data_IF_259702302238
#
_entry.id   IF_259702302238
#
_cell.length_a   1.000
_cell.length_b   1.000
_cell.length_c   1.000
_cell.angle_alpha   90.00
_cell.angle_beta   90.00
_cell.angle_gamma   90.00
#
_symmetry.space_group_name_H-M   'P 1'
#
loop_
_entity.id
_entity.type
_entity.pdbx_description
1 polymer ?
#
# COMPACT_ATOMS: atom_id res chain seq x y z
N UNK A 1 15.11 12.37 -10.74
CA UNK A 1 15.28 13.16 -9.96
C UNK A 1 14.41 13.73 -8.64
N UNK A 2 13.60 14.49 -9.34
CA UNK A 2 12.27 15.25 -8.86
C UNK A 2 11.42 14.35 -7.46
N UNK A 3 11.02 13.14 -8.11
CA UNK A 3 10.56 12.36 -7.26
C UNK A 3 11.26 11.82 -6.06
N UNK A 4 12.99 11.62 -6.25
CA UNK A 4 13.76 11.63 -4.92
C UNK A 4 13.52 12.50 -4.02
N UNK A 5 14.03 14.09 -4.89
CA UNK A 5 13.78 15.02 -4.10
C UNK A 5 12.54 15.34 -3.12
N UNK A 6 11.58 15.23 -3.74
CA UNK A 6 10.32 15.56 -2.85
C UNK A 6 10.21 14.26 -1.75
N UNK A 7 10.84 13.30 -1.97
CA UNK A 7 11.22 12.52 -0.80
C UNK A 7 11.33 12.46 0.19
N UNK A 8 12.73 12.81 -0.12
CA UNK A 8 13.81 13.47 0.71
C UNK A 8 13.72 14.78 1.44
N UNK A 9 12.56 15.64 0.87
CA UNK A 9 11.99 16.86 1.77
C UNK A 9 11.15 16.35 3.03
N UNK A 10 11.09 15.37 2.57
CA UNK A 10 10.14 15.07 4.03
C UNK A 10 11.22 14.19 5.45
N UNK A 11 10.72 15.17 6.34
CA UNK A 11 11.98 15.43 7.55
C UNK A 11 11.83 14.10 8.71
N UNK A 12 10.35 13.70 8.56
CA UNK A 12 10.05 12.19 9.16
C UNK A 12 10.35 10.70 8.55
N UNK A 13 11.11 10.96 7.36
CA UNK A 13 11.78 9.56 6.74
C UNK A 13 12.22 8.25 8.11
N UNK A 14 11.99 7.24 7.94
CA UNK A 14 12.59 6.03 8.45
C UNK A 14 13.89 6.44 7.91
N UNK A 15 15.09 6.25 8.67
CA UNK A 15 16.42 6.01 8.65
C UNK A 15 16.66 5.01 7.84
N UNK A 16 16.16 3.67 7.42
CA UNK A 16 16.37 3.04 6.69
C UNK A 16 16.34 3.20 4.91
N UNK A 17 15.37 3.86 4.82
CA UNK A 17 15.10 5.24 3.83
C UNK A 17 16.19 5.65 2.73
N UNK A 18 16.79 6.51 3.59
CA UNK A 18 17.88 7.03 3.49
C UNK A 18 18.80 6.53 3.35
N UNK A 19 19.56 5.23 4.17
CA UNK A 19 20.01 4.83 4.20
C UNK A 19 20.24 3.82 2.52
N UNK A 20 19.16 3.24 2.35
CA UNK A 20 18.65 2.52 1.38
C UNK A 20 19.21 3.36 -0.06
N UNK A 21 18.76 4.70 0.05
CA UNK A 21 19.02 5.50 -1.20
C UNK A 21 20.17 5.65 -1.32
N UNK A 22 21.22 5.72 -0.32
CA UNK A 22 22.33 6.08 -0.03
C UNK A 22 23.41 4.83 -0.36
N UNK A 23 23.00 3.95 -0.56
CA UNK A 23 23.68 2.58 -0.84
C UNK A 23 23.33 2.45 -2.19
N UNK A 24 22.08 2.47 -3.37
CA UNK A 24 22.04 2.58 -4.65
C UNK A 24 22.79 3.59 -5.03
N UNK A 25 22.98 4.55 -4.56
CA UNK A 25 23.76 6.11 -5.00
C UNK A 25 25.09 5.36 -5.09
N UNK A 26 25.69 4.94 -3.97
CA UNK A 26 27.29 4.68 -3.82
C UNK A 26 27.76 3.31 -4.79
N UNK A 27 27.05 2.53 -4.65
CA UNK A 27 27.20 1.70 -5.52
C UNK A 27 26.50 1.45 -7.22
N UNK A 28 26.21 3.04 -7.76
CA UNK A 28 25.89 3.43 -8.87
C UNK A 28 24.79 2.30 -9.50
N UNK A 29 23.68 2.13 -8.77
CA UNK A 29 22.49 1.15 -9.13
C UNK A 29 21.71 2.32 -10.01
N UNK A 30 22.04 3.06 -11.29
CA UNK A 30 21.06 4.15 -11.71
C UNK A 30 20.01 3.54 -12.61
N UNK A 31 20.17 2.36 -12.75
CA UNK A 31 18.49 1.68 -13.74
C UNK A 31 18.10 1.21 -12.25
N UNK A 32 18.72 0.43 -11.68
CA UNK A 32 17.31 0.40 -9.99
C UNK A 32 16.80 1.53 -9.76
N UNK A 33 17.50 2.78 -9.51
CA UNK A 33 16.60 4.42 -9.05
C UNK A 33 15.91 4.81 -10.13
N UNK A 34 16.09 4.52 -11.51
CA UNK A 34 15.29 5.11 -12.67
C UNK A 34 13.69 4.40 -12.16
N UNK A 35 14.19 2.76 -12.34
CA UNK A 35 13.17 2.06 -12.49
C UNK A 35 12.08 2.30 -10.77
N UNK A 36 12.77 2.52 -9.49
CA UNK A 36 12.23 3.01 -8.68
C UNK A 36 11.54 4.45 -8.60
N UNK A 37 11.91 5.41 -9.48
CA UNK A 37 11.65 7.24 -9.20
C UNK A 37 11.22 7.38 -10.87
N UNK A 38 10.88 6.89 -11.60
CA UNK A 38 11.07 7.80 -13.13
C UNK A 38 9.08 8.25 -13.09
N UNK A 39 8.39 7.79 -12.27
CA UNK A 39 7.11 7.92 -12.44
C UNK A 39 6.52 8.28 -10.96
N UNK A 40 5.23 8.10 -10.59
CA UNK A 40 4.86 8.24 -8.90
C UNK A 40 3.66 6.76 -9.38
N UNK A 41 3.54 5.52 -8.23
CA UNK A 41 2.84 4.89 -8.90
C UNK A 41 1.09 5.61 -8.39
N UNK A 42 0.68 5.23 -9.89
CA UNK A 42 -0.54 5.70 -10.39
C UNK A 42 -1.77 4.63 -9.52
N UNK A 43 -2.56 5.45 -9.17
CA UNK A 43 -4.09 4.27 -8.92
C UNK A 43 -4.84 4.04 -10.17
N UNK A 44 -4.83 3.26 -10.50
CA UNK A 44 -5.34 2.63 -12.01
C UNK A 44 -7.09 2.51 -11.66
N UNK A 45 -7.97 1.45 -12.63
CA UNK A 45 -8.87 0.68 -12.40
C UNK A 45 -8.83 0.29 -11.30
N UNK A 46 -9.65 0.29 -9.86
CA UNK A 46 -9.92 0.27 -8.89
C UNK A 46 -8.45 -0.50 -7.77
N UNK A 47 -7.64 0.17 -8.05
CA UNK A 47 -6.53 0.43 -7.47
C UNK A 47 -4.86 0.83 -7.79
N UNK A 48 -3.94 0.16 -7.17
CA UNK A 48 -2.15 1.01 -7.50
C UNK A 48 -1.65 -0.96 -7.39
N UNK A 49 -0.77 -1.01 -8.33
CA UNK A 49 0.62 -2.44 -8.36
C UNK A 49 1.59 -2.14 -8.58
N UNK A 50 2.38 -2.53 -8.02
CA UNK A 50 4.13 -2.35 -7.97
C UNK A 50 4.75 -3.27 -7.45
N UNK A 51 5.92 -2.82 -7.34
CA UNK A 51 7.22 -3.99 -7.18
C UNK A 51 7.73 -3.69 -5.92
N UNK A 52 7.42 -4.63 -5.12
CA UNK A 52 7.73 -4.64 -3.68
C UNK A 52 9.43 -5.26 -3.59
N UNK A 53 9.53 -6.15 -3.88
CA UNK A 53 10.93 -6.18 -3.59
C UNK A 53 11.74 -5.90 -5.17
N UNK A 54 12.90 -5.01 -4.87
CA UNK A 54 13.72 -4.08 -6.08
C UNK A 54 14.41 -5.81 -6.50
N UNK A 55 15.16 -5.15 -8.27
CA UNK A 55 16.13 -6.00 -8.30
C UNK A 55 17.38 -5.72 -7.39
N UNK A 56 17.38 -4.71 -7.58
CA UNK A 56 18.53 -4.92 -6.27
C UNK A 56 17.86 -4.57 -5.15
N UNK A 57 18.26 -5.65 -3.95
CA UNK A 57 17.71 -5.21 -2.42
C UNK A 57 19.11 -4.49 -1.77
N UNK A 58 18.62 -3.62 -1.15
CA UNK A 58 19.75 -2.79 -0.28
C UNK A 58 19.72 -3.63 1.05
N UNK A 59 20.69 -3.24 1.60
CA UNK A 59 21.49 -3.52 3.09
C UNK A 59 20.08 -3.42 3.95
N UNK A 60 19.91 -2.05 3.90
CA UNK A 60 19.13 -1.28 4.85
C UNK A 60 17.52 -2.37 4.38
N UNK A 61 17.10 -2.56 3.55
CA UNK A 61 15.69 -2.76 2.55
C UNK A 61 16.01 -4.20 3.41
N UNK A 62 17.07 -5.07 3.40
CA UNK A 62 17.07 -6.43 3.58
C UNK A 62 16.90 -6.52 5.35
N UNK A 63 17.69 -5.66 6.34
CA UNK A 63 17.66 -5.85 7.18
C UNK A 63 18.11 -7.26 7.74
N UNK A 64 17.49 -7.41 8.72
CA UNK A 64 18.00 -9.19 9.14
C UNK A 64 17.91 -10.23 8.91
N UNK A 65 16.99 -10.21 7.95
CA UNK A 65 16.28 -11.35 6.83
C UNK A 65 18.06 -11.96 5.70
N UNK A 66 17.48 -13.37 5.55
CA UNK A 66 18.46 -14.39 4.93
C UNK A 66 18.22 -13.87 3.36
N UNK A 67 19.41 -14.35 2.72
CA UNK A 67 18.92 -13.67 1.42
C UNK A 67 18.07 -14.31 0.32
N UNK A 68 17.68 -15.52 0.99
CA UNK A 68 16.46 -15.90 0.32
C UNK A 68 15.10 -16.11 0.89
N UNK A 69 15.05 -15.05 2.31
CA UNK A 69 13.97 -14.48 2.72
C UNK A 69 13.41 -13.43 1.96
N UNK A 70 12.08 -13.34 2.51
CA UNK A 70 11.51 -11.76 2.45
C UNK A 70 12.69 -10.82 2.88
N UNK A 71 12.73 -9.65 2.10
CA UNK A 71 13.35 -8.37 3.03
C UNK A 71 12.67 -7.94 4.06
N UNK A 72 12.97 -7.28 5.05
CA UNK A 72 12.47 -6.99 6.03
C UNK A 72 11.74 -5.23 5.78
N UNK A 73 12.03 -4.70 4.62
CA UNK A 73 11.00 -3.71 4.55
C UNK A 73 11.17 -3.65 2.87
N UNK A 74 10.32 -3.34 2.20
CA UNK A 74 9.78 -3.02 1.15
C UNK A 74 10.43 -2.18 0.12
N UNK A 75 10.81 -2.37 -1.38
CA UNK A 75 11.81 -1.47 -1.81
C UNK A 75 11.49 -0.15 -2.45
N UNK A 76 12.22 0.88 -1.56
CA UNK A 76 11.98 2.16 -1.56
C UNK A 76 11.84 3.33 -2.77
N UNK A 77 11.15 3.69 -3.12
CA UNK A 77 10.60 4.21 -4.37
C UNK A 77 9.02 4.73 -4.44
N UNK A 78 8.87 6.18 -5.70
CA UNK A 78 7.53 6.50 -5.71
C UNK A 78 6.94 5.75 -6.54
N UNK A 79 7.64 4.66 -7.55
CA UNK A 79 7.10 3.95 -8.35
C UNK A 79 6.96 2.65 -7.80
N UNK A 80 7.41 2.45 -6.64
CA UNK A 80 7.20 0.65 -6.34
C UNK A 80 5.89 0.99 -5.08
N UNK A 81 5.25 -0.02 -4.82
CA UNK A 81 4.40 -0.35 -3.58
C UNK A 81 4.77 -1.13 -2.36
N UNK A 82 5.48 0.07 -1.38
CA UNK A 82 5.99 0.26 -0.38
C UNK A 82 5.22 0.63 1.15
N UNK A 83 5.68 0.93 2.14
CA UNK A 83 5.41 1.32 3.57
C UNK A 83 4.59 3.07 3.10
N UNK A 84 5.29 4.10 2.07
CA UNK A 84 5.36 5.03 2.03
C UNK A 84 4.17 5.39 1.16
N UNK A 85 3.76 4.52 -0.13
CA UNK A 85 2.82 4.52 -0.62
C UNK A 85 1.79 3.65 -0.62
N UNK A 86 1.99 3.00 0.71
CA UNK A 86 0.50 2.38 1.35
C UNK A 86 -0.15 3.73 2.16
N UNK A 87 0.28 4.18 3.02
CA UNK A 87 -0.06 4.93 3.76
C UNK A 87 -0.61 6.36 3.11
N UNK A 88 0.00 6.71 2.05
CA UNK A 88 -0.20 7.87 1.06
C UNK A 88 -1.83 7.13 0.29
N UNK A 89 -2.07 6.04 -0.25
CA UNK A 89 -3.32 5.43 -0.38
C UNK A 89 -4.07 5.27 0.49
N UNK A 90 -3.78 4.79 1.72
CA UNK A 90 -4.83 4.55 2.89
C UNK A 90 -5.11 5.92 3.23
N UNK A 91 -4.36 7.04 3.38
CA UNK A 91 -4.98 8.23 3.68
C UNK A 91 -5.83 8.58 2.54
N UNK A 92 -5.49 8.52 1.66
CA UNK A 92 -6.72 9.35 0.29
C UNK A 92 -7.74 8.73 0.30
N UNK A 93 -7.58 7.00 0.52
CA UNK A 93 -9.00 6.73 0.50
C UNK A 93 -10.04 7.02 1.87
N UNK A 94 -9.12 7.12 3.01
CA UNK A 94 -10.20 7.56 4.05
C UNK A 94 -10.50 9.03 3.62
N UNK A 95 -9.69 9.97 3.51
CA UNK A 95 -10.63 11.55 3.38
C UNK A 95 -11.60 11.10 2.30
N UNK A 96 -11.28 10.40 0.81
CA UNK A 96 -12.79 10.16 -0.02
C UNK A 96 -13.73 9.67 0.60
N UNK A 97 -13.84 8.55 1.27
CA UNK A 97 -14.48 7.64 2.49
C UNK A 97 -15.60 8.76 3.40
N UNK A 98 -14.56 10.00 4.09
CA UNK A 98 -15.15 10.47 4.22
C UNK A 98 -15.71 11.83 4.60
N UNK A 99 -15.53 11.62 3.43
CA UNK A 99 -15.58 13.04 2.41
C UNK A 99 -17.22 12.94 1.70
N UNK A 100 -17.21 11.42 1.24
CA UNK A 100 -18.22 11.42 0.84
C UNK A 100 -19.53 10.67 1.58
N UNK A 101 -19.17 10.50 2.95
CA UNK A 101 -19.96 10.25 4.03
C UNK A 101 -20.49 11.60 4.81
N UNK A 102 -20.23 12.55 4.51
CA UNK A 102 -20.43 13.75 4.81
C UNK A 102 -21.40 14.20 4.18
N UNK A 103 -20.96 14.16 2.85
CA UNK A 103 -21.85 14.09 1.55
C UNK A 103 -23.60 13.66 1.69
N UNK A 104 -23.45 12.56 1.99
CA UNK A 104 -24.80 11.32 2.10
C UNK A 104 -25.14 12.08 3.53
N UNK A 105 -24.73 12.85 4.49
CA UNK A 105 -25.45 12.73 6.07
C UNK A 105 -25.10 11.88 7.02
N UNK A 106 -24.38 10.98 6.45
CA UNK A 106 -24.14 9.89 7.47
C UNK A 106 -22.72 10.22 8.87
N UNK A 107 -23.01 10.32 10.12
CA UNK A 107 -22.28 10.70 11.03
C UNK A 107 -21.23 9.61 11.63
N UNK A 108 -21.27 8.31 11.08
CA UNK A 108 -20.99 7.00 11.76
C UNK A 108 -19.20 7.34 11.56
N UNK A 109 -18.55 6.60 12.26
CA UNK A 109 -17.05 6.47 12.36
C UNK A 109 -17.28 5.42 10.68
N UNK A 110 -16.06 6.03 10.16
CA UNK A 110 -15.49 5.34 8.45
C UNK A 110 -15.18 4.15 8.72
N UNK A 111 -15.86 2.44 8.54
CA UNK A 111 -15.34 1.51 8.75
C UNK A 111 -14.79 1.15 7.67
N UNK A 112 -13.65 0.07 7.27
CA UNK A 112 -12.53 -0.43 6.48
C UNK A 112 -12.85 -1.95 6.83
N UNK A 113 -12.70 -2.62 6.21
CA UNK A 113 -12.84 -3.76 6.07
C UNK A 113 -11.34 -4.41 5.19
N UNK A 114 -10.56 -5.29 5.74
CA UNK A 114 -8.92 -5.34 5.15
C UNK A 114 -8.76 -6.77 4.89
N UNK A 115 -8.47 -7.49 3.80
CA UNK A 115 -7.70 -8.64 3.40
C UNK A 115 -6.32 -8.58 2.67
N UNK A 116 -6.12 -9.79 2.22
CA UNK A 116 -4.72 -9.94 1.60
C UNK A 116 -4.75 -11.43 1.47
N UNK A 117 -3.85 -11.31 0.84
CA UNK A 117 -2.94 -12.94 -0.18
C UNK A 117 -2.16 -13.44 0.53
N UNK A 118 -1.14 -14.36 -0.25
CA UNK A 118 -0.47 -14.69 0.58
C UNK A 118 1.40 -14.51 0.01
N UNK A 119 1.23 -13.28 -0.87
CA UNK A 119 2.13 -12.59 -0.99
C UNK A 119 3.42 -11.98 -0.02
N UNK A 120 4.78 -11.73 -0.13
CA UNK A 120 5.34 -11.15 0.47
C UNK A 120 4.95 -9.85 0.69
N UNK A 121 4.93 -9.45 1.95
CA UNK A 121 4.60 -8.49 2.32
C UNK A 121 3.06 -8.19 2.27
N UNK A 122 2.47 -8.90 1.67
CA UNK A 122 0.38 -8.99 2.11
C UNK A 122 0.11 -8.50 3.20
N UNK A 123 1.03 -9.52 4.42
CA UNK A 123 0.13 -9.56 5.77
C UNK A 123 0.46 -8.37 6.41
N UNK A 124 1.96 -7.85 6.26
CA UNK A 124 2.44 -6.53 6.77
C UNK A 124 1.68 -5.27 6.51
N UNK A 125 1.51 -5.69 4.93
CA UNK A 125 0.61 -4.26 4.72
C UNK A 125 -0.40 -4.14 4.72
N UNK A 126 -1.44 -5.09 5.13
CA UNK A 126 -2.70 -5.29 4.99
C UNK A 126 -3.04 -4.89 6.95
N UNK A 127 -2.39 -5.07 7.79
CA UNK A 127 -1.62 -4.63 9.10
C UNK A 127 -1.55 -3.25 9.48
N UNK A 128 -0.39 -2.88 8.29
CA UNK A 128 -0.10 -1.56 8.03
C UNK A 128 -1.48 -0.57 7.76
N UNK A 129 -2.26 -1.01 6.74
CA UNK A 129 -3.45 -0.19 6.10
C UNK A 129 -4.46 -0.23 7.27
N UNK A 130 -4.87 -0.90 8.07
CA UNK A 130 -5.31 -1.56 9.08
C UNK A 130 -5.59 -0.32 10.06
N UNK A 131 -4.12 -0.29 10.75
CA UNK A 131 -3.31 0.59 11.60
C UNK A 131 -3.46 2.12 11.21
N UNK A 132 -3.24 2.13 9.59
CA UNK A 132 -3.20 4.07 9.56
C UNK A 132 -4.83 4.57 9.40
N UNK A 133 -5.63 3.09 9.27
CA UNK A 133 -6.93 3.53 9.02
C UNK A 133 -7.28 4.37 10.54
N UNK A 134 -7.20 3.29 11.28
CA UNK A 134 -7.36 3.51 13.02
C UNK A 134 -7.16 4.97 13.11
N UNK A 135 -5.30 5.30 13.18
CA UNK A 135 -4.54 6.65 13.49
C UNK A 135 -5.63 8.16 12.91
N UNK A 136 -6.67 7.63 11.58
CA UNK A 136 -6.76 8.04 10.76
C UNK A 136 -8.17 8.79 11.63
N UNK A 137 -8.62 8.12 12.24
CA UNK A 137 -10.08 8.23 13.45
C UNK A 137 -11.04 7.02 12.58
N UNK A 138 -11.03 6.38 11.79
CA UNK A 138 -11.74 5.34 11.56
C UNK A 138 -11.78 4.18 11.89
N UNK A 139 -12.65 3.18 12.08
CA UNK A 139 -12.35 1.68 12.84
C UNK A 139 -12.29 0.84 11.24
N UNK A 140 -11.45 -0.06 11.65
CA UNK A 140 -10.64 -1.19 10.88
C UNK A 140 -11.13 -2.62 10.80
N UNK A 141 -11.39 -3.67 10.38
CA UNK A 141 -11.59 -4.88 10.63
C UNK A 141 -10.68 -5.69 9.64
N UNK A 142 -9.35 -6.39 10.01
CA UNK A 142 -8.89 -7.23 9.68
C UNK A 142 -8.91 -8.99 9.83
N UNK A 143 -8.99 -9.28 8.78
CA UNK A 143 -9.12 -10.97 8.71
C UNK A 143 -7.90 -11.37 9.60
N UNK A 144 -7.94 -12.98 10.13
CA UNK A 144 -7.05 -13.67 10.78
C UNK A 144 -6.32 -14.16 9.94
N UNK A 145 -6.41 -14.37 8.13
CA UNK A 145 -5.52 -14.76 7.67
C UNK A 145 -5.78 -14.44 6.28
N UNK A 146 -5.15 -15.28 5.27
CA UNK A 146 -5.86 -14.49 3.74
C UNK A 146 -6.88 -15.14 3.61
N UNK A 147 -7.41 -14.16 2.75
CA UNK A 147 -8.79 -14.19 2.29
C UNK A 147 -8.99 -14.31 0.84
N UNK A 148 -10.11 -14.52 -0.19
CA UNK A 148 -10.44 -14.20 -1.22
C UNK A 148 -10.81 -13.00 -1.77
N UNK A 149 -11.02 -12.08 -2.80
CA UNK A 149 -11.39 -11.28 -2.60
C UNK A 149 -13.13 -11.04 -2.69
N UNK A 150 -13.55 -12.65 -3.24
CA UNK A 150 -15.22 -11.94 -3.05
C UNK A 150 -15.32 -12.32 -1.82
N UNK A 151 -14.40 -12.65 -0.82
CA UNK A 151 -15.04 -12.80 0.94
C UNK A 151 -15.17 -11.35 1.24
N UNK A 152 -14.22 -10.57 0.75
CA UNK A 152 -13.62 -8.97 1.02
C UNK A 152 -14.67 -8.37 0.88
N UNK A 153 -15.35 -8.58 -0.90
CA UNK A 153 -16.62 -8.01 -0.90
C UNK A 153 -17.89 -8.37 -0.10
N UNK A 154 -18.15 -9.22 -0.11
CA UNK A 154 -19.10 -9.81 0.68
C UNK A 154 -19.21 -9.37 2.31
N UNK A 155 -17.98 -9.06 2.79
CA UNK A 155 -17.89 -9.01 4.02
C UNK A 155 -18.10 -7.63 4.53
N UNK A 156 -17.35 -6.45 3.34
CA UNK A 156 -18.15 -5.02 2.95
C UNK A 156 -19.57 -4.61 3.43
N UNK A 157 -20.22 -5.58 2.75
CA UNK A 157 -21.48 -5.13 2.56
C UNK A 157 -22.30 -5.50 4.12
N UNK A 158 -21.95 -6.81 4.78
CA UNK A 158 -22.46 -7.64 5.55
C UNK A 158 -22.42 -7.51 6.83
N UNK A 159 -21.14 -6.46 6.82
CA UNK A 159 -20.29 -5.41 7.97
C UNK A 159 -20.46 -3.72 8.03
N UNK A 160 -21.54 -3.29 7.01
CA UNK A 160 -22.31 -2.59 6.51
C UNK A 160 -20.51 -1.26 6.93
N UNK A 161 -19.61 -1.72 6.00
CA UNK A 161 -18.58 -1.14 5.67
C UNK A 161 -18.54 -0.25 4.72
N UNK A 162 -17.84 1.03 4.89
CA UNK A 162 -17.50 2.33 4.03
C UNK A 162 -16.97 1.85 2.85
N UNK A 163 -15.61 1.19 3.20
CA UNK A 163 -14.81 0.28 2.44
C UNK A 163 -14.27 -0.52 2.84
N UNK A 164 -13.57 -0.93 1.69
CA UNK A 164 -12.62 -2.59 2.06
C UNK A 164 -11.49 -2.09 0.69
N UNK A 165 -9.88 -2.69 1.73
CA UNK A 165 -8.80 -3.08 0.98
C UNK A 165 -8.56 -4.39 0.84
N UNK A 166 -7.85 -5.36 -0.60
CA UNK A 166 -7.33 -6.35 -0.36
C UNK A 166 -5.91 -6.12 -1.08
N UNK A 167 -4.59 -6.44 -0.25
CA UNK A 167 -3.65 -6.58 -0.41
C UNK A 167 -3.05 -7.91 -1.39
N UNK A 168 -3.00 -7.32 -2.32
CA UNK A 168 -2.83 -8.58 -3.68
C UNK A 168 -2.26 -7.80 -5.28
N UNK A 169 -1.45 -8.54 -5.64
CA UNK A 169 -1.45 -8.08 -7.18
C UNK A 169 -2.18 -9.46 -7.68
N UNK A 170 -2.86 -10.19 -7.84
CA UNK A 170 -3.63 -11.33 -8.49
C UNK A 170 -2.94 -12.26 -9.00
N UNK A 171 -1.98 -12.28 -10.40
CA UNK A 171 -1.31 -13.17 -11.02
C UNK A 171 -0.28 -12.36 -11.69
N UNK A 172 0.56 -11.34 -11.24
CA UNK A 172 1.30 -10.65 -11.24
C UNK A 172 2.65 -11.33 -10.85
N UNK A 173 3.82 -11.43 -11.22
CA UNK A 173 4.99 -12.00 -10.96
C UNK A 173 5.38 -12.28 -8.99
N UNK A 174 5.68 -12.49 -8.45
CA UNK A 174 5.94 -12.71 -6.79
C UNK A 174 6.27 -11.33 -5.89
N UNK A 175 7.40 -11.11 -6.91
CA UNK A 175 8.22 -9.34 -6.20
C UNK A 175 7.40 -8.50 -6.49
N UNK A 176 5.93 -8.77 -7.22
CA UNK A 176 5.10 -7.68 -7.26
C UNK A 176 3.72 -7.71 -6.03
N UNK A 177 3.33 -6.49 -5.62
CA UNK A 177 1.85 -6.27 -4.67
C UNK A 177 0.98 -5.11 -4.95
N UNK A 178 -0.20 -5.41 -4.51
CA UNK A 178 -0.94 -4.21 -4.39
C UNK A 178 -2.05 -3.98 -3.80
N UNK A 179 -2.23 -2.68 -4.18
CA UNK A 179 -3.63 -2.31 -3.24
C UNK A 179 -4.72 -2.35 -3.97
N UNK A 180 -5.74 -3.06 -3.90
CA UNK A 180 -7.04 -3.14 -4.70
C UNK A 180 -8.36 -2.06 -3.31
N UNK A 181 -8.83 -1.07 -3.67
CA UNK A 181 -9.48 -0.12 -3.20
C UNK A 181 -11.10 -0.71 -3.60
N UNK A 182 -12.06 -0.89 -2.65
CA UNK A 182 -13.72 -1.76 -2.52
C UNK A 182 -14.78 -0.46 -1.96
N UNK A 183 -15.65 0.11 -2.58
CA UNK A 183 -16.28 0.67 -1.62
C UNK A 183 -17.90 0.09 -1.11
N UNK A 184 -18.68 1.06 -0.71
CA UNK A 184 -19.61 0.46 0.47
C UNK A 184 -20.43 -0.60 0.00
N UNK A 185 -20.72 -1.04 -1.46
CA UNK A 185 -21.42 -1.71 -2.07
C UNK A 185 -20.90 -3.01 -2.86
N UNK A 186 -19.38 -3.30 -2.15
CA UNK A 186 -18.87 -4.18 -2.65
C UNK A 186 -17.56 -4.53 -3.26
N UNK A 187 -18.46 -3.08 -4.39
CA UNK A 187 -17.63 -3.53 -5.63
C UNK A 187 -16.34 -2.49 -5.58
N UNK A 188 -15.09 -2.85 -7.05
CA UNK A 188 -13.94 -2.30 -7.22
C UNK A 188 -14.07 -1.01 -6.98
N UNK A 189 -13.24 -0.19 -6.61
CA UNK A 189 -13.72 1.17 -6.60
C UNK A 189 -13.41 1.32 -8.20
N UNK A 190 -13.70 2.09 -8.96
CA UNK A 190 -14.15 2.43 -10.55
C UNK A 190 -14.15 3.91 -10.50
N UNK A 191 -13.97 4.56 -12.09
CA UNK A 191 -14.39 5.63 -12.03
C UNK A 191 -16.22 5.55 -12.24
N UNK A 192 -16.96 7.12 -11.60
CA UNK A 192 -16.07 8.13 -11.24
C UNK A 192 -15.18 8.70 -9.52
N UNK A 193 -15.40 7.50 -8.88
CA UNK A 193 -14.67 6.90 -7.35
C UNK A 193 -13.21 6.76 -7.56
N UNK A 194 -12.50 6.73 -8.59
CA UNK A 194 -11.13 6.13 -8.56
C UNK A 194 -10.17 7.14 -8.67
#
# INVERSE_FOLDING_TARGET
LQNIKELCENENLPLWVCESLSELVQESKWEELNDRFYKNLAFGTGGMRGRTIGRVVTKAERGDAQAKETPKYAAVGSNTLNEITLLRATKALFLYVKQWMAECGIMEEPRLVVAHDVRHFSQKFSELVAYAWGELGGFAMIFDGPRSTPQLSYTVRSRYAHAGVVITASHNPYHDNGFKAYFDDGAQLVPPHA
#
